data_IF_159572157966
#
_entry.id   IF_159572157966
#
_cell.length_a   1.000
_cell.length_b   1.000
_cell.length_c   1.000
_cell.angle_alpha   90.00
_cell.angle_beta   90.00
_cell.angle_gamma   90.00
#
_symmetry.space_group_name_H-M   'P 1'
#
loop_
_entity.id
_entity.type
_entity.pdbx_description
1 polymer ?
#
# COMPACT_ATOMS: atom_id res chain seq x y z
N UNK A 1 -10.97 -52.73 61.96
CA UNK A 1 -9.34 -52.96 61.84
C UNK A 1 -9.71 -51.34 60.62
N UNK A 2 -8.43 -51.11 60.92
CA UNK A 2 -7.29 -50.72 61.17
C UNK A 2 -6.74 -49.63 61.58
N UNK A 3 -5.93 -49.07 62.95
CA UNK A 3 -5.67 -47.75 63.04
C UNK A 3 -4.33 -47.36 62.66
N UNK A 4 -4.31 -46.31 62.24
CA UNK A 4 -2.80 -45.32 62.08
C UNK A 4 -3.09 -43.83 61.95
N UNK A 5 -2.38 -43.09 62.42
CA UNK A 5 -2.00 -41.63 62.00
C UNK A 5 -0.59 -42.21 61.67
N UNK A 6 -0.13 -40.77 60.87
CA UNK A 6 0.85 -40.29 61.37
C UNK A 6 0.40 -38.33 60.36
N UNK A 7 1.45 -37.97 61.28
CA UNK A 7 2.40 -36.66 61.23
C UNK A 7 1.92 -35.41 60.50
N UNK A 8 2.14 -34.29 61.30
CA UNK A 8 2.26 -33.21 61.04
C UNK A 8 3.48 -32.49 60.19
N UNK A 9 3.41 -31.82 59.18
CA UNK A 9 4.62 -31.35 58.14
C UNK A 9 4.30 -30.08 58.17
N UNK A 10 4.97 -29.20 58.98
CA UNK A 10 5.66 -28.05 58.84
C UNK A 10 5.95 -27.14 57.84
N UNK A 11 5.50 -26.12 57.59
CA UNK A 11 6.82 -25.91 56.01
C UNK A 11 5.68 -26.11 54.73
N UNK A 12 4.95 -25.05 54.60
CA UNK A 12 4.62 -24.76 53.16
C UNK A 12 3.72 -22.90 53.31
N UNK A 13 4.29 -21.94 52.91
CA UNK A 13 3.83 -20.59 53.26
C UNK A 13 3.63 -20.45 52.17
N UNK A 14 2.41 -20.06 51.20
CA UNK A 14 1.75 -19.82 50.26
C UNK A 14 2.02 -18.04 49.95
N UNK A 15 2.91 -17.94 49.38
CA UNK A 15 2.64 -16.62 48.67
C UNK A 15 1.49 -16.30 47.92
N UNK A 16 0.73 -15.67 47.95
CA UNK A 16 -0.13 -15.09 47.03
C UNK A 16 -1.17 -14.53 48.22
N UNK A 17 -0.99 -13.05 47.72
CA UNK A 17 -1.83 -11.97 48.03
C UNK A 17 -3.30 -12.43 47.11
N UNK A 18 -4.01 -12.97 47.94
CA UNK A 18 -5.59 -13.32 47.06
C UNK A 18 -6.05 -11.53 47.01
N UNK A 19 -6.08 -10.59 46.53
CA UNK A 19 -6.67 -9.52 45.99
C UNK A 19 -8.36 -10.01 45.96
N UNK A 20 -9.14 -9.88 46.93
CA UNK A 20 -10.69 -9.88 47.06
C UNK A 20 -11.20 -8.48 46.94
N UNK A 21 -11.50 -8.30 45.83
CA UNK A 21 -11.99 -6.79 45.46
C UNK A 21 -13.32 -6.92 46.37
N UNK A 22 -13.42 -5.75 47.40
CA UNK A 22 -14.51 -5.27 48.23
C UNK A 22 -15.90 -5.39 46.94
N UNK A 23 -16.99 -5.96 46.60
CA UNK A 23 -17.82 -5.52 45.88
C UNK A 23 -18.68 -4.85 46.75
N UNK A 24 -18.65 -3.38 46.55
CA UNK A 24 -19.55 -2.48 47.36
C UNK A 24 -21.05 -2.67 47.10
N UNK A 25 -21.46 -3.99 47.96
CA UNK A 25 -23.05 -3.79 47.38
C UNK A 25 -23.66 -2.15 47.69
N UNK A 26 -25.13 -1.85 46.38
CA UNK A 26 -25.81 -1.10 46.85
C UNK A 26 -26.48 -0.84 47.64
N UNK A 27 -27.01 -0.14 48.51
CA UNK A 27 -28.07 0.08 49.67
C UNK A 27 -28.94 0.41 48.50
N UNK A 28 -30.16 -0.35 48.60
CA UNK A 28 -31.14 0.49 48.30
C UNK A 28 -32.58 1.25 49.16
N UNK A 29 -31.97 2.26 49.72
CA UNK A 29 -32.87 2.88 49.99
C UNK A 29 -33.04 4.60 50.28
N UNK A 30 -33.79 4.97 49.55
CA UNK A 30 -34.20 6.24 49.32
C UNK A 30 -34.34 7.33 50.31
N UNK A 31 -32.77 7.38 51.42
CA UNK A 31 -32.62 8.75 52.16
C UNK A 31 -31.30 8.65 51.99
N UNK A 32 -30.82 10.24 51.57
CA UNK A 32 -29.76 10.40 51.42
C UNK A 32 -28.66 10.22 52.23
N UNK A 33 -27.85 9.58 52.17
CA UNK A 33 -26.46 9.51 53.59
C UNK A 33 -25.70 10.98 54.20
N UNK A 34 -25.85 10.37 55.62
CA UNK A 34 -25.71 11.51 55.96
C UNK A 34 -24.15 11.97 55.99
N UNK A 35 -23.58 11.19 54.91
CA UNK A 35 -22.11 11.72 54.77
C UNK A 35 -21.50 12.97 54.11
N UNK A 36 -21.93 13.56 54.11
CA UNK A 36 -21.61 15.22 53.66
C UNK A 36 -21.56 16.03 54.31
N UNK A 37 -21.46 16.21 56.02
CA UNK A 37 -20.56 16.94 56.35
C UNK A 37 -19.14 16.09 56.18
N UNK A 38 -18.78 16.17 55.01
CA UNK A 38 -17.33 16.26 54.81
C UNK A 38 -16.44 17.27 55.70
N UNK A 39 -15.84 17.44 56.47
CA UNK A 39 -14.62 18.01 57.11
C UNK A 39 -13.95 18.58 55.39
N UNK A 40 -13.41 19.60 54.96
CA UNK A 40 -13.01 20.25 54.07
C UNK A 40 -11.11 18.87 54.10
N UNK A 41 -11.39 18.47 53.17
CA UNK A 41 -10.10 17.74 53.09
C UNK A 41 -8.76 18.68 53.19
N UNK A 42 -7.87 18.70 54.24
CA UNK A 42 -7.03 19.31 54.41
C UNK A 42 -6.09 19.26 53.28
N UNK A 43 -5.90 19.61 51.73
CA UNK A 43 -4.96 19.96 51.58
C UNK A 43 -3.09 20.61 52.29
N UNK A 44 -2.44 19.67 52.52
CA UNK A 44 -1.19 19.79 53.24
C UNK A 44 -0.44 21.55 52.63
N UNK A 45 -1.32 21.69 50.86
CA UNK A 45 -0.73 22.58 50.03
C UNK A 45 -1.25 24.11 50.61
N UNK A 46 -1.78 24.60 51.33
CA UNK A 46 -2.80 25.87 51.59
C UNK A 46 -1.39 25.99 52.92
N UNK A 47 -0.50 25.70 52.96
CA UNK A 47 0.38 26.81 54.51
C UNK A 47 1.62 26.70 54.39
N UNK A 48 1.38 26.91 52.57
CA UNK A 48 3.13 28.15 52.43
C UNK A 48 3.11 29.32 52.50
N UNK A 49 3.83 29.79 53.53
CA UNK A 49 3.69 31.33 52.99
C UNK A 49 4.27 31.96 52.20
N UNK A 50 3.67 32.81 51.45
CA UNK A 50 4.22 33.47 50.51
C UNK A 50 3.10 33.47 49.14
N UNK A 51 2.00 32.24 49.24
CA UNK A 51 0.73 32.59 48.51
C UNK A 51 -0.20 33.64 48.16
N UNK A 52 -0.14 34.46 46.81
CA UNK A 52 -0.88 35.63 46.44
C UNK A 52 -2.24 35.21 46.77
N UNK A 53 -3.18 36.02 47.16
CA UNK A 53 -4.72 36.29 47.12
C UNK A 53 -5.28 35.09 46.10
N UNK A 54 -6.22 34.61 45.97
CA UNK A 54 -6.77 34.31 44.48
C UNK A 54 -7.39 35.02 43.94
N UNK A 55 -8.04 36.28 44.43
CA UNK A 55 -8.91 37.41 43.57
C UNK A 55 -7.26 38.43 42.75
N UNK A 56 -6.23 37.86 43.31
CA UNK A 56 -5.04 38.47 42.56
C UNK A 56 -4.26 37.76 41.10
N UNK A 57 -4.67 36.29 41.53
CA UNK A 57 -4.11 35.19 40.52
C UNK A 57 -5.13 35.03 39.16
N UNK A 58 -6.77 35.39 39.51
CA UNK A 58 -7.89 34.97 38.97
C UNK A 58 -8.40 36.63 38.98
N UNK A 59 -8.42 36.99 38.13
CA UNK A 59 -8.82 38.53 38.05
C UNK A 59 -10.24 37.92 37.02
N UNK A 60 -11.45 38.48 37.79
CA UNK A 60 -12.61 38.79 36.45
C UNK A 60 -12.57 39.70 35.50
N UNK A 61 -13.27 39.73 34.46
CA UNK A 61 -13.55 40.19 33.01
C UNK A 61 -13.77 41.66 33.56
N UNK A 62 -13.48 42.69 33.32
CA UNK A 62 -13.89 44.19 33.24
C UNK A 62 -14.79 44.64 32.44
N UNK A 63 -15.74 45.27 32.63
CA UNK A 63 -16.86 45.76 31.48
C UNK A 63 -16.25 45.96 29.66
N UNK A 64 -15.07 46.91 30.11
CA UNK A 64 -14.44 46.66 28.96
C UNK A 64 -14.15 45.87 28.33
N UNK A 65 -13.43 44.70 28.36
CA UNK A 65 -13.13 43.37 28.68
C UNK A 65 -14.27 42.53 27.66
N UNK A 66 -15.18 43.13 28.60
CA UNK A 66 -16.78 41.68 28.00
C UNK A 66 -17.31 43.08 26.88
N UNK A 67 -17.13 44.35 26.48
CA UNK A 67 -17.23 44.58 25.22
C UNK A 67 -16.29 44.42 24.26
N UNK A 68 -15.12 44.33 24.47
CA UNK A 68 -14.00 43.61 23.38
C UNK A 68 -14.37 41.86 23.37
N UNK A 69 -14.78 41.16 24.28
CA UNK A 69 -15.26 39.64 23.96
C UNK A 69 -16.74 39.79 22.77
N UNK A 70 -17.47 41.28 22.96
CA UNK A 70 -18.64 40.96 22.28
C UNK A 70 -18.56 41.30 20.97
N UNK A 71 -17.36 41.50 20.93
CA UNK A 71 -16.98 42.07 19.15
C UNK A 71 -16.55 40.70 18.47
N UNK A 72 -15.85 39.81 19.34
CA UNK A 72 -15.78 38.44 18.74
C UNK A 72 -16.23 37.20 18.79
N UNK A 73 -17.43 36.81 19.97
CA UNK A 73 -18.38 36.46 20.06
C UNK A 73 -19.59 36.45 19.71
N UNK A 74 -20.01 35.29 19.42
CA UNK A 74 -21.75 35.62 19.26
C UNK A 74 -22.40 35.64 21.04
N UNK A 75 -23.80 36.65 20.89
CA UNK A 75 -24.91 36.70 21.91
C UNK A 75 -24.64 35.19 22.78
N UNK A 76 -25.27 34.71 22.46
CA UNK A 76 -24.91 32.95 23.18
C UNK A 76 -23.73 32.97 23.66
N UNK A 77 -22.57 32.84 23.04
CA UNK A 77 -21.16 32.50 23.53
C UNK A 77 -21.18 33.37 24.82
N UNK A 78 -21.11 34.66 24.64
CA UNK A 78 -20.83 35.65 25.44
C UNK A 78 -21.70 35.59 26.70
N UNK A 79 -23.28 35.04 27.04
CA UNK A 79 -24.15 34.57 27.71
C UNK A 79 -23.68 32.96 28.80
N UNK A 80 -22.93 32.24 27.82
CA UNK A 80 -22.71 31.08 28.21
C UNK A 80 -20.93 31.61 29.38
N UNK A 81 -20.48 32.14 28.17
CA UNK A 81 -19.10 32.53 29.04
C UNK A 81 -19.71 33.92 30.29
N UNK A 82 -20.52 34.40 30.58
CA UNK A 82 -20.93 34.86 31.89
C UNK A 82 -21.67 34.45 32.81
N UNK A 83 -22.05 33.42 32.22
CA UNK A 83 -22.56 32.15 33.05
C UNK A 83 -21.59 31.46 34.19
N UNK A 84 -20.10 30.92 32.60
CA UNK A 84 -19.32 30.20 33.88
C UNK A 84 -18.48 31.04 34.64
N UNK A 85 -18.51 32.24 34.12
CA UNK A 85 -17.40 33.73 35.46
C UNK A 85 -18.59 33.42 36.91
N UNK A 86 -19.80 33.25 36.65
CA UNK A 86 -20.84 33.56 37.86
C UNK A 86 -20.86 32.27 38.59
N UNK A 87 -20.46 30.89 37.90
CA UNK A 87 -21.03 29.86 38.31
C UNK A 87 -19.08 29.36 38.85
N UNK A 88 -18.09 29.26 38.19
CA UNK A 88 -16.48 28.81 39.05
C UNK A 88 -16.22 30.32 39.74
N UNK A 89 -15.88 30.14 40.90
CA UNK A 89 -15.47 30.74 41.69
C UNK A 89 -13.85 31.03 41.80
N UNK A 90 -12.97 31.69 41.79
CA UNK A 90 -11.40 32.14 42.46
C UNK A 90 -11.18 31.24 43.61
N UNK A 91 -11.91 31.33 44.58
CA UNK A 91 -11.25 30.61 45.72
C UNK A 91 -11.63 29.08 45.68
N UNK A 92 -12.23 28.61 44.73
CA UNK A 92 -12.49 26.96 44.51
C UNK A 92 -11.18 26.79 43.61
N UNK A 93 -11.15 27.74 42.65
CA UNK A 93 -9.72 27.22 41.87
C UNK A 93 -8.00 27.48 42.53
N UNK A 94 -8.37 28.16 43.62
CA UNK A 94 -6.76 28.18 44.13
C UNK A 94 -6.92 27.07 45.28
N UNK A 95 -7.94 27.00 45.80
CA UNK A 95 -8.02 25.70 47.41
C UNK A 95 -7.83 24.23 46.73
N UNK A 96 -8.32 23.66 45.33
CA UNK A 96 -8.86 22.74 44.80
C UNK A 96 -8.17 22.81 43.21
N UNK A 97 -7.89 23.83 42.92
CA UNK A 97 -7.63 24.09 40.69
C UNK A 97 -6.05 22.86 40.91
N UNK A 98 -5.98 21.91 39.98
CA UNK A 98 -4.76 21.81 39.64
C UNK A 98 -5.07 21.21 37.98
N UNK A 99 -3.56 21.33 37.42
CA UNK A 99 -3.22 21.06 35.78
C UNK A 99 -3.78 19.76 35.69
N UNK A 100 -4.58 19.76 34.39
CA UNK A 100 -4.93 18.66 34.43
C UNK A 100 -3.82 17.85 32.94
N UNK A 101 -3.39 17.16 33.28
CA UNK A 101 -2.18 15.94 32.75
C UNK A 101 -3.48 14.70 32.45
N UNK A 102 -4.45 14.32 32.42
CA UNK A 102 -5.30 13.00 31.97
C UNK A 102 -5.39 13.24 30.78
N UNK A 103 -5.84 11.67 29.94
CA UNK A 103 -5.60 11.77 28.58
C UNK A 103 -6.83 12.25 27.71
N UNK A 104 -8.18 12.75 28.85
CA UNK A 104 -8.94 13.64 28.00
C UNK A 104 -9.16 15.25 28.36
N UNK A 105 -7.43 15.28 28.37
CA UNK A 105 -7.11 16.86 28.54
C UNK A 105 -6.77 17.15 26.53
N UNK A 106 -7.11 18.37 26.51
CA UNK A 106 -6.75 18.77 24.56
C UNK A 106 -5.51 18.28 24.92
N UNK A 107 -4.68 18.66 23.73
CA UNK A 107 -3.07 18.61 24.11
C UNK A 107 -2.55 20.04 23.62
N UNK A 108 -3.59 20.92 22.78
CA UNK A 108 -3.51 22.32 22.60
C UNK A 108 -4.68 23.25 23.17
N UNK A 109 -4.80 24.54 22.83
CA UNK A 109 -5.48 25.33 23.59
C UNK A 109 -6.16 26.27 22.00
N UNK A 110 -7.63 25.75 22.32
CA UNK A 110 -8.41 25.88 21.50
C UNK A 110 -10.31 26.69 22.49
N UNK A 111 -10.68 27.58 21.45
CA UNK A 111 -11.77 27.87 22.14
C UNK A 111 -12.83 27.60 21.66
N UNK A 112 -13.07 26.20 20.63
CA UNK A 112 -13.86 25.57 20.64
C UNK A 112 -15.11 25.99 19.75
N UNK A 113 -15.25 27.74 19.99
CA UNK A 113 -16.01 28.41 19.62
C UNK A 113 -16.56 28.22 17.62
N UNK A 114 -15.92 27.89 16.99
CA UNK A 114 -16.46 27.50 15.44
C UNK A 114 -15.78 26.04 15.54
N UNK A 115 -16.46 24.95 14.13
CA UNK A 115 -16.58 24.00 13.89
C UNK A 115 -15.19 23.89 12.79
N UNK A 116 -14.21 23.45 12.76
CA UNK A 116 -12.53 23.50 11.97
C UNK A 116 -13.23 22.34 10.88
N UNK A 117 -13.35 22.52 9.98
CA UNK A 117 -13.09 21.24 9.05
C UNK A 117 -11.94 20.34 9.21
N UNK A 118 -12.02 18.79 8.93
CA UNK A 118 -11.21 17.91 9.00
C UNK A 118 -11.40 17.37 10.43
N UNK A 119 -10.81 18.61 11.82
CA UNK A 119 -11.24 18.00 13.11
C UNK A 119 -12.26 17.80 13.62
N UNK A 120 -13.13 18.55 13.06
CA UNK A 120 -14.78 17.88 13.78
C UNK A 120 -15.63 17.93 12.74
N UNK A 121 -16.98 17.04 13.52
CA UNK A 121 -17.91 16.41 12.43
C UNK A 121 -18.22 17.78 11.50
N UNK A 122 -18.41 17.17 10.34
CA UNK A 122 -19.65 17.58 9.38
C UNK A 122 -20.99 18.43 10.08
N UNK A 123 -20.81 19.82 10.08
CA UNK A 123 -22.48 19.92 10.79
C UNK A 123 -23.55 19.63 9.89
N UNK A 124 -24.46 19.06 10.89
CA UNK A 124 -25.85 18.05 10.16
C UNK A 124 -26.67 19.26 9.98
N UNK A 125 -27.23 19.02 8.78
CA UNK A 125 -28.93 19.66 8.31
C UNK A 125 -30.16 19.88 9.64
N UNK A 126 -30.15 21.44 10.31
CA UNK A 126 -30.75 21.67 11.19
C UNK A 126 -32.89 21.95 10.42
N UNK A 127 -32.84 22.06 9.38
CA UNK A 127 -34.21 22.14 8.81
C UNK A 127 -35.07 21.48 8.52
N UNK A 128 -35.76 20.98 7.99
CA UNK A 128 -37.57 19.90 8.17
C UNK A 128 -36.70 18.88 6.99
N UNK A 129 -36.81 17.36 7.19
CA UNK A 129 -36.44 17.01 6.50
C UNK A 129 -37.13 16.12 5.79
N UNK A 130 -37.25 16.25 3.98
CA UNK A 130 -38.71 15.30 3.74
C UNK A 130 -38.46 14.11 3.30
N UNK A 131 -39.51 13.50 4.17
CA UNK A 131 -39.84 12.00 4.22
C UNK A 131 -39.69 10.98 2.94
N UNK A 132 -40.46 12.18 1.97
CA UNK A 132 -40.78 11.37 0.53
C UNK A 132 -40.11 11.79 -0.45
N UNK A 133 -38.56 12.46 0.44
CA UNK A 133 -37.53 12.79 -1.17
C UNK A 133 -37.30 11.39 -1.88
N UNK A 134 -36.96 11.82 -3.60
CA UNK A 134 -37.29 10.96 -4.47
C UNK A 134 -35.87 11.49 -5.29
N UNK A 135 -35.09 10.72 -6.13
CA UNK A 135 -34.15 11.25 -7.34
C UNK A 135 -35.49 12.00 -8.37
N UNK A 136 -34.71 12.86 -8.88
CA UNK A 136 -35.27 13.91 -9.81
C UNK A 136 -35.24 12.95 -11.04
N UNK A 137 -36.05 13.26 -11.88
CA UNK A 137 -36.06 12.94 -13.10
C UNK A 137 -35.91 14.06 -14.49
N UNK A 138 -35.37 13.26 -15.25
CA UNK A 138 -34.19 14.38 -16.34
C UNK A 138 -34.54 15.55 -16.35
N UNK A 139 -35.72 15.95 -16.90
CA UNK A 139 -36.58 17.42 -16.79
C UNK A 139 -36.48 17.71 -15.43
N UNK A 140 -36.79 17.65 -14.42
CA UNK A 140 -36.29 18.23 -12.92
C UNK A 140 -35.18 18.50 -12.73
N UNK A 141 -34.18 18.09 -13.07
CA UNK A 141 -32.35 17.92 -12.76
C UNK A 141 -32.36 19.16 -13.94
N UNK A 142 -32.42 18.95 -15.32
CA UNK A 142 -32.11 20.29 -15.99
C UNK A 142 -32.71 21.39 -15.96
N UNK A 143 -33.89 21.62 -15.06
CA UNK A 143 -34.62 23.18 -14.70
C UNK A 143 -33.86 23.17 -13.57
N UNK A 144 -33.35 22.32 -12.30
CA UNK A 144 -32.47 22.36 -11.51
C UNK A 144 -30.92 22.84 -11.84
N UNK A 145 -30.66 22.30 -12.96
CA UNK A 145 -29.50 22.81 -12.95
C UNK A 145 -29.28 24.35 -13.74
N UNK A 146 -30.32 24.98 -14.50
CA UNK A 146 -30.48 26.33 -14.84
C UNK A 146 -30.44 26.94 -13.98
N UNK A 147 -31.34 26.57 -12.91
CA UNK A 147 -31.82 27.34 -11.38
C UNK A 147 -30.55 27.40 -10.84
N UNK A 148 -30.07 26.84 -10.91
CA UNK A 148 -28.60 27.01 -9.50
C UNK A 148 -27.55 27.67 -10.46
N UNK A 149 -27.07 27.42 -11.51
CA UNK A 149 -26.33 28.28 -12.58
C UNK A 149 -27.05 29.51 -12.63
N UNK A 150 -28.05 30.10 -12.65
CA UNK A 150 -28.37 31.63 -12.58
C UNK A 150 -28.17 32.44 -11.41
N UNK A 151 -28.49 31.58 -10.56
CA UNK A 151 -28.27 31.82 -9.02
C UNK A 151 -26.75 32.11 -8.65
N UNK A 152 -26.03 31.30 -8.90
CA UNK A 152 -24.54 31.14 -9.15
C UNK A 152 -24.01 32.62 -9.90
N UNK A 153 -24.31 32.42 -10.93
CA UNK A 153 -23.96 33.91 -12.21
C UNK A 153 -24.30 35.27 -11.43
N UNK A 154 -26.27 35.46 -10.79
CA UNK A 154 -26.42 36.62 -10.06
C UNK A 154 -25.18 36.49 -9.10
N UNK A 155 -25.31 35.73 -8.13
CA UNK A 155 -23.74 36.02 -6.81
C UNK A 155 -22.35 36.71 -7.43
N UNK A 156 -21.93 35.64 -7.95
CA UNK A 156 -21.05 36.00 -8.91
C UNK A 156 -20.48 37.40 -9.67
N UNK A 157 -21.95 37.82 -10.19
CA UNK A 157 -21.96 38.99 -10.48
C UNK A 157 -21.96 40.25 -9.23
N UNK A 158 -22.44 40.20 -8.21
CA UNK A 158 -22.38 41.10 -7.50
C UNK A 158 -21.23 41.29 -6.68
N UNK A 159 -20.65 39.53 -6.42
CA UNK A 159 -19.41 39.69 -5.81
C UNK A 159 -18.31 40.27 -6.67
N UNK A 160 -18.29 39.77 -8.17
CA UNK A 160 -17.53 41.35 -9.33
C UNK A 160 -18.08 42.75 -9.06
N UNK A 161 -18.94 43.01 -8.75
CA UNK A 161 -19.07 44.62 -8.53
C UNK A 161 -18.61 45.17 -6.99
N UNK A 162 -18.29 44.29 -6.19
CA UNK A 162 -17.63 44.28 -5.27
C UNK A 162 -15.77 44.58 -5.50
N UNK A 163 -15.49 43.41 -6.02
CA UNK A 163 -14.17 43.07 -6.41
C UNK A 163 -13.91 42.38 -7.99
N UNK A 164 -13.92 43.26 -9.00
CA UNK A 164 -13.45 43.11 -10.03
C UNK A 164 -12.46 42.19 -10.47
N UNK A 165 -12.99 41.24 -10.87
CA UNK A 165 -11.69 40.27 -11.52
C UNK A 165 -10.72 40.76 -12.20
N UNK A 166 -9.69 40.33 -11.81
CA UNK A 166 -8.25 40.87 -12.27
C UNK A 166 -8.35 40.32 -13.42
N UNK A 167 -7.62 41.13 -14.81
CA UNK A 167 -7.77 40.70 -16.09
C UNK A 167 -6.37 39.95 -16.38
N UNK A 168 -6.62 39.04 -16.09
CA UNK A 168 -5.21 37.86 -16.11
C UNK A 168 -5.46 37.50 -18.06
N UNK A 169 -4.47 37.61 -18.37
CA UNK A 169 -4.98 37.11 -20.04
C UNK A 169 -5.07 35.52 -20.09
N UNK A 170 -6.38 35.87 -20.46
CA UNK A 170 -7.28 34.32 -20.59
C UNK A 170 -6.74 33.25 -21.56
N UNK A 171 -5.94 32.19 -21.05
CA UNK A 171 -4.85 31.15 -21.97
C UNK A 171 -5.87 30.50 -23.25
N UNK A 172 -7.36 30.27 -22.84
CA UNK A 172 -8.57 29.56 -23.82
C UNK A 172 -8.66 30.56 -25.07
N UNK A 173 -8.72 32.20 -24.58
CA UNK A 173 -8.83 33.35 -25.70
C UNK A 173 -7.84 33.26 -26.97
N UNK A 174 -6.39 33.14 -26.50
CA UNK A 174 -5.24 32.81 -27.11
C UNK A 174 -5.48 31.83 -28.09
N UNK A 175 -5.80 30.58 -27.34
CA UNK A 175 -5.99 29.01 -28.13
C UNK A 175 -7.30 29.56 -28.87
N UNK A 176 -8.22 29.99 -28.99
CA UNK A 176 -9.46 30.25 -29.49
C UNK A 176 -8.82 31.18 -31.02
N UNK A 177 -8.13 31.79 -31.08
CA UNK A 177 -7.42 32.51 -31.62
C UNK A 177 -6.63 31.96 -32.54
N UNK A 178 -5.61 31.36 -32.06
CA UNK A 178 -4.55 30.21 -32.84
C UNK A 178 -5.91 29.21 -33.75
N UNK A 179 -7.17 28.53 -33.40
CA UNK A 179 -7.58 28.09 -33.96
C UNK A 179 -9.01 28.44 -34.91
N UNK A 180 -8.42 29.79 -34.98
CA UNK A 180 -9.50 30.46 -35.98
C UNK A 180 -10.70 30.52 -35.80
N UNK A 181 -11.23 30.68 -34.80
CA UNK A 181 -12.97 30.98 -33.94
C UNK A 181 -13.06 32.15 -34.30
N UNK A 182 -14.07 32.63 -35.18
CA UNK A 182 -14.58 34.09 -34.96
C UNK A 182 -14.71 34.86 -33.80
N UNK A 183 -14.83 36.07 -33.78
CA UNK A 183 -14.74 36.96 -32.84
C UNK A 183 -16.63 36.91 -32.34
N UNK A 184 -17.42 36.98 -33.19
CA UNK A 184 -19.51 36.61 -33.13
C UNK A 184 -19.41 35.02 -32.84
N UNK A 185 -18.61 33.81 -32.46
CA UNK A 185 -18.51 32.90 -32.04
C UNK A 185 -18.65 33.03 -30.61
N UNK A 186 -17.31 33.53 -29.86
CA UNK A 186 -17.32 33.68 -28.73
C UNK A 186 -18.26 34.21 -27.27
N UNK A 187 -18.72 33.73 -26.66
CA UNK A 187 -19.81 33.72 -25.63
C UNK A 187 -19.23 34.71 -25.18
N UNK A 188 -19.87 35.61 -24.82
CA UNK A 188 -19.18 37.12 -23.97
C UNK A 188 -18.81 36.78 -22.49
N UNK A 189 -17.29 37.21 -22.46
CA UNK A 189 -16.82 36.98 -21.23
C UNK A 189 -17.57 36.93 -20.02
N UNK A 190 -18.44 37.39 -19.81
CA UNK A 190 -19.66 37.28 -18.31
C UNK A 190 -20.35 36.26 -18.32
N UNK A 191 -20.56 35.27 -19.46
CA UNK A 191 -21.48 34.61 -19.68
C UNK A 191 -20.64 32.68 -19.80
N UNK A 192 -19.51 33.29 -19.75
CA UNK A 192 -18.38 32.13 -19.89
C UNK A 192 -18.19 31.71 -18.57
N UNK A 193 -18.75 30.45 -18.26
CA UNK A 193 -18.51 29.25 -16.92
C UNK A 193 -17.05 29.23 -16.83
N UNK A 194 -16.41 29.50 -16.26
CA UNK A 194 -14.52 28.46 -16.06
C UNK A 194 -14.99 26.68 -15.19
N UNK A 195 -13.92 26.11 -15.41
CA UNK A 195 -13.57 24.90 -14.95
C UNK A 195 -14.80 24.88 -13.42
N UNK A 196 -14.10 25.95 -12.84
CA UNK A 196 -14.17 26.05 -11.45
C UNK A 196 -15.68 26.67 -11.06
N UNK A 197 -16.03 26.98 -12.00
CA UNK A 197 -17.59 28.01 -11.73
C UNK A 197 -18.25 26.57 -12.01
N UNK A 198 -18.07 25.75 -13.03
CA UNK A 198 -19.05 24.71 -13.32
C UNK A 198 -18.49 23.39 -11.86
N UNK A 199 -17.28 23.16 -11.21
CA UNK A 199 -17.35 22.26 -10.42
C UNK A 199 -18.17 22.90 -8.94
N UNK A 200 -18.14 24.22 -8.72
CA UNK A 200 -18.86 25.14 -7.72
C UNK A 200 -20.57 25.08 -8.09
N UNK A 201 -20.96 24.99 -9.01
CA UNK A 201 -22.54 25.00 -9.68
C UNK A 201 -22.65 23.53 -9.13
N UNK A 202 -21.78 22.66 -9.72
CA UNK A 202 -22.38 20.65 -9.52
C UNK A 202 -22.00 20.58 -7.73
N UNK A 203 -21.53 21.65 -7.15
CA UNK A 203 -21.60 21.34 -5.45
C UNK A 203 -22.84 22.10 -4.88
N UNK A 204 -23.57 22.93 -5.55
CA UNK A 204 -24.55 22.94 -5.10
C UNK A 204 -26.00 22.26 -5.30
N UNK A 205 -25.81 21.42 -6.51
CA UNK A 205 -26.94 20.80 -6.88
C UNK A 205 -27.27 19.81 -5.84
N UNK A 206 -28.26 19.49 -5.75
CA UNK A 206 -29.15 18.75 -5.51
C UNK A 206 -29.50 17.93 -6.18
N UNK A 207 -29.42 16.39 -5.78
CA UNK A 207 -29.88 15.11 -6.63
C UNK A 207 -31.52 14.24 -6.52
N UNK A 208 -31.76 14.90 -5.41
CA UNK A 208 -33.33 14.96 -4.99
C UNK A 208 -34.38 15.91 -5.08
N UNK A 209 -35.33 15.79 -5.20
CA UNK A 209 -36.66 16.27 -5.20
C UNK A 209 -37.70 16.07 -3.74
N UNK A 210 -38.29 17.02 -3.05
CA UNK A 210 -39.02 16.55 -2.28
C UNK A 210 -40.52 16.60 -2.98
N UNK A 211 -41.31 16.13 -1.63
CA UNK A 211 -43.02 15.96 -1.98
C UNK A 211 -43.36 17.25 -3.38
N UNK A 212 -43.20 18.23 -2.69
CA UNK A 212 -43.31 19.58 -3.65
C UNK A 212 -42.66 19.90 -5.27
N UNK A 213 -42.43 18.80 -5.22
CA UNK A 213 -41.20 18.99 -7.14
C UNK A 213 -40.30 19.76 -6.72
N UNK A 214 -40.12 20.59 -5.77
CA UNK A 214 -38.57 21.42 -5.58
C UNK A 214 -37.37 20.39 -4.76
N UNK A 215 -36.27 21.29 -5.83
CA UNK A 215 -34.82 20.09 -5.50
C UNK A 215 -34.71 20.62 -3.89
N UNK A 216 -34.44 19.30 -2.84
CA UNK A 216 -33.99 19.73 -1.62
C UNK A 216 -32.69 20.53 -1.39
N UNK A 217 -32.30 20.89 -0.51
CA UNK A 217 -31.23 21.82 -0.56
C UNK A 217 -29.78 20.33 -0.48
N UNK A 218 -28.64 20.69 -1.29
CA UNK A 218 -27.87 19.10 -0.84
C UNK A 218 -27.09 19.34 0.37
N UNK A 219 -27.32 20.19 1.25
CA UNK A 219 -26.73 20.14 2.96
C UNK A 219 -27.54 19.10 3.41
N UNK A 220 -29.22 18.24 3.13
CA UNK A 220 -30.35 18.17 3.76
C UNK A 220 -29.95 16.48 3.28
N UNK A 221 -28.65 16.08 2.24
CA UNK A 221 -28.49 15.04 1.77
C UNK A 221 -27.71 14.23 2.86
N UNK A 222 -28.08 13.12 3.39
CA UNK A 222 -27.51 12.36 4.26
C UNK A 222 -25.96 12.25 4.14
N UNK A 223 -25.03 12.94 4.44
CA UNK A 223 -23.50 12.48 3.88
C UNK A 223 -22.91 11.59 5.70
N UNK A 224 -23.14 10.51 5.59
CA UNK A 224 -22.36 9.79 6.48
C UNK A 224 -20.65 9.42 6.52
N UNK A 225 -19.93 10.07 5.43
CA UNK A 225 -19.08 9.99 5.62
C UNK A 225 -17.98 10.77 5.97
N UNK A 226 -17.26 10.56 6.57
CA UNK A 226 -16.15 11.17 7.60
C UNK A 226 -15.56 12.41 6.89
N UNK A 227 -14.94 13.59 7.51
CA UNK A 227 -14.26 14.74 6.63
C UNK A 227 -13.35 13.91 6.13
N UNK A 228 -12.59 14.54 5.09
CA UNK A 228 -11.87 14.40 4.24
C UNK A 228 -10.44 15.07 5.05
N UNK A 229 -9.70 13.73 5.23
CA UNK A 229 -8.07 14.47 5.82
C UNK A 229 -7.18 15.74 5.13
N UNK A 230 -6.59 16.14 5.77
CA UNK A 230 -5.62 17.30 4.81
C UNK A 230 -4.81 16.39 3.14
N UNK A 231 -4.68 16.96 2.52
CA UNK A 231 -3.74 16.48 1.22
C UNK A 231 -2.52 15.86 1.89
N UNK A 232 -1.88 16.03 2.67
CA UNK A 232 -0.39 16.34 3.29
C UNK A 232 -0.87 16.26 5.02
N UNK A 233 -1.14 15.03 5.36
CA UNK A 233 -1.45 14.66 6.81
C UNK A 233 -0.86 13.98 7.57
N UNK A 234 0.34 13.35 6.95
CA UNK A 234 1.08 12.68 7.52
C UNK A 234 2.69 12.97 6.58
N UNK A 235 3.20 13.77 6.54
CA UNK A 235 4.37 14.73 6.86
C UNK A 235 5.72 13.92 7.19
N UNK A 236 5.69 12.66 6.91
CA UNK A 236 6.66 11.48 7.27
C UNK A 236 7.90 11.52 6.28
N UNK A 237 8.10 12.89 5.14
CA UNK A 237 9.33 13.16 4.58
C UNK A 237 10.57 13.46 5.16
N UNK A 238 10.56 13.81 6.74
CA UNK A 238 11.62 13.69 6.83
C UNK A 238 12.50 12.34 7.55
N UNK A 239 11.52 11.21 7.58
CA UNK A 239 11.83 10.06 7.50
C UNK A 239 11.78 8.78 6.84
N UNK A 240 10.82 9.30 5.42
CA UNK A 240 11.15 8.32 4.29
C UNK A 240 12.21 8.54 3.72
N UNK A 241 13.00 7.60 3.75
CA UNK A 241 14.57 7.34 2.35
C UNK A 241 13.62 7.97 1.87
N UNK A 242 13.98 9.01 0.86
CA UNK A 242 13.84 10.00 -0.55
C UNK A 242 13.76 8.67 -1.61
N UNK A 243 13.86 7.20 -1.47
CA UNK A 243 13.70 6.55 -3.06
C UNK A 243 12.58 5.97 -2.52
N UNK A 244 11.25 5.55 -1.64
CA UNK A 244 10.15 5.49 -2.08
C UNK A 244 9.03 5.99 -3.00
N UNK A 245 9.41 5.52 -3.92
CA UNK A 245 7.66 6.17 -5.07
C UNK A 245 6.45 5.94 -4.24
N UNK A 246 5.69 6.68 -4.46
CA UNK A 246 4.38 6.46 -4.16
C UNK A 246 3.29 4.90 -5.55
N UNK A 247 3.04 4.37 -4.70
CA UNK A 247 2.29 3.07 -5.44
C UNK A 247 1.32 3.97 -6.98
N UNK A 248 0.71 5.16 -6.83
CA UNK A 248 0.77 5.69 -8.15
C UNK A 248 2.05 5.86 -9.12
N UNK A 249 2.84 6.50 -8.53
CA UNK A 249 4.51 6.36 -9.69
C UNK A 249 4.28 5.34 -9.71
N UNK A 250 4.72 4.37 -8.93
CA UNK A 250 5.52 3.43 -9.35
C UNK A 250 4.37 2.27 -10.67
N UNK A 251 3.15 2.91 -10.19
CA UNK A 251 2.03 2.05 -11.58
C UNK A 251 2.36 3.10 -13.19
N UNK A 252 2.50 4.69 -12.84
CA UNK A 252 3.08 4.93 -14.20
C UNK A 252 4.27 4.77 -14.43
N UNK A 253 5.29 4.07 -13.85
CA UNK A 253 6.53 3.47 -14.02
C UNK A 253 6.14 2.21 -14.81
N UNK A 254 5.59 1.41 -14.10
CA UNK A 254 5.20 -0.28 -14.58
C UNK A 254 4.74 -0.25 -15.85
N UNK A 255 5.95 -0.59 -16.38
CA UNK A 255 5.44 -1.27 -18.32
C UNK A 255 4.47 -2.35 -17.97
N UNK A 256 3.72 -2.09 -19.10
CA UNK A 256 2.03 -2.88 -18.82
C UNK A 256 1.77 -4.39 -19.21
N UNK A 257 3.54 -4.88 -19.00
CA UNK A 257 3.57 -6.30 -19.67
C UNK A 257 3.93 -7.04 -18.48
N UNK A 258 4.20 -6.01 -17.63
CA UNK A 258 4.89 -6.76 -15.71
C UNK A 258 4.35 -5.57 -14.95
N UNK A 259 2.62 -5.73 -15.14
CA UNK A 259 1.88 -4.68 -14.24
C UNK A 259 2.31 -5.20 -12.52
N UNK A 260 1.86 -6.55 -12.23
CA UNK A 260 2.67 -6.84 -10.91
C UNK A 260 3.89 -6.60 -10.57
N UNK A 261 4.62 -5.91 -11.38
CA UNK A 261 6.45 -6.10 -11.01
C UNK A 261 6.70 -7.19 -10.94
N UNK A 262 6.88 -8.64 -11.29
CA UNK A 262 7.77 -9.68 -11.06
C UNK A 262 8.88 -9.86 -11.26
N UNK A 263 9.30 -8.88 -12.38
CA UNK A 263 10.69 -8.68 -12.83
C UNK A 263 11.54 -8.03 -12.60
N UNK A 264 11.16 -6.97 -11.36
CA UNK A 264 11.62 -5.73 -10.98
C UNK A 264 13.07 -6.36 -10.15
N UNK A 265 12.80 -7.48 -9.29
CA UNK A 265 13.90 -7.50 -8.68
C UNK A 265 14.59 -8.50 -9.71
N UNK A 266 13.64 -9.03 -10.18
CA UNK A 266 15.60 -9.49 -11.06
C UNK A 266 16.28 -8.81 -12.00
N UNK A 267 15.60 -7.96 -12.67
CA UNK A 267 16.10 -6.35 -13.52
C UNK A 267 17.03 -5.70 -12.33
N UNK A 268 16.50 -5.21 -11.16
CA UNK A 268 17.45 -4.59 -10.49
C UNK A 268 19.05 -5.64 -10.31
N UNK A 269 18.72 -6.89 -9.92
CA UNK A 269 19.40 -8.05 -9.63
C UNK A 269 20.76 -8.19 -10.78
N UNK A 270 20.12 -8.67 -11.98
CA UNK A 270 20.98 -9.39 -12.85
C UNK A 270 21.26 -7.49 -14.33
N UNK A 271 21.08 -6.56 -13.76
CA UNK A 271 20.47 -5.56 -14.95
C UNK A 271 20.32 -5.82 -16.71
N UNK A 272 19.47 -6.66 -17.05
CA UNK A 272 18.65 -7.00 -18.05
C UNK A 272 17.77 -6.33 -17.84
N UNK A 273 17.13 -5.94 -19.31
CA UNK A 273 16.12 -5.19 -19.67
C UNK A 273 14.87 -6.15 -19.63
N UNK A 274 13.77 -5.74 -19.66
CA UNK A 274 12.26 -6.93 -19.26
C UNK A 274 11.91 -7.39 -20.93
N UNK A 275 12.70 -6.66 -21.73
CA UNK A 275 12.33 -7.17 -23.59
C UNK A 275 13.39 -8.56 -23.85
N UNK A 276 14.71 -8.37 -22.80
CA UNK A 276 15.83 -9.49 -23.16
C UNK A 276 14.93 -10.53 -21.95
N UNK A 277 14.30 -10.77 -20.77
CA UNK A 277 14.03 -11.65 -20.37
C UNK A 277 12.70 -12.67 -20.78
N UNK A 278 11.93 -11.41 -21.57
CA UNK A 278 10.41 -11.47 -22.38
C UNK A 278 10.93 -12.53 -23.98
N UNK A 279 11.81 -12.47 -24.18
CA UNK A 279 12.84 -13.32 -25.68
C UNK A 279 13.07 -14.69 -25.06
N UNK A 280 13.39 -14.66 -23.90
CA UNK A 280 14.42 -15.80 -23.66
C UNK A 280 13.24 -17.08 -23.54
N UNK A 281 13.92 -18.44 -24.22
CA UNK A 281 12.88 -19.79 -23.99
C UNK A 281 13.03 -20.39 -22.66
N UNK A 282 11.82 -20.17 -22.01
CA UNK A 282 11.84 -20.75 -20.57
C UNK A 282 10.32 -21.82 -20.94
N UNK A 283 11.10 -22.78 -19.52
CA UNK A 283 10.09 -23.96 -19.99
C UNK A 283 10.38 -24.79 -18.76
N UNK A 284 8.82 -25.10 -18.36
CA UNK A 284 8.85 -26.15 -16.78
C UNK A 284 9.31 -27.75 -17.31
N UNK A 285 10.09 -28.35 -17.00
CA UNK A 285 10.60 -29.64 -17.43
C UNK A 285 9.94 -30.20 -16.55
N UNK A 286 9.49 -30.49 -15.05
CA UNK A 286 9.57 -31.17 -14.14
C UNK A 286 8.29 -30.65 -13.07
N UNK A 287 7.21 -30.96 -13.03
CA UNK A 287 6.52 -30.85 -11.94
C UNK A 287 6.35 -31.97 -10.71
N UNK A 288 5.75 -31.93 -9.76
CA UNK A 288 5.78 -32.83 -8.78
C UNK A 288 4.88 -32.21 -8.06
N UNK A 289 3.99 -32.91 -7.37
CA UNK A 289 3.33 -32.50 -6.08
C UNK A 289 3.99 -33.37 -4.59
N UNK A 290 4.64 -32.71 -3.89
CA UNK A 290 5.46 -32.91 -3.07
C UNK A 290 4.60 -32.99 -1.56
N UNK A 291 4.45 -34.08 -0.42
CA UNK A 291 3.84 -33.82 1.03
C UNK A 291 4.22 -34.51 1.88
N UNK A 292 4.76 -33.27 3.00
CA UNK A 292 5.78 -33.14 4.00
C UNK A 292 4.14 -33.71 4.95
N UNK A 293 4.42 -34.35 5.72
CA UNK A 293 3.44 -35.51 7.28
C UNK A 293 4.05 -34.48 7.96
N UNK A 294 2.64 -33.53 8.79
CA UNK A 294 2.89 -33.05 10.43
C UNK A 294 1.95 -32.97 11.11
N UNK A 295 2.21 -32.23 12.30
CA UNK A 295 1.44 -33.11 13.87
C UNK A 295 -0.25 -32.48 13.11
N UNK A 296 -0.47 -31.37 12.33
CA UNK A 296 -1.71 -31.24 12.04
C UNK A 296 -2.28 -31.92 10.63
N UNK A 297 -1.30 -32.60 10.10
CA UNK A 297 -1.42 -33.48 8.75
C UNK A 297 -0.62 -33.50 7.76
N UNK A 298 -1.15 -33.73 6.37
CA UNK A 298 -0.49 -33.62 5.14
C UNK A 298 -0.39 -32.48 4.58
N UNK A 299 0.67 -31.73 4.24
CA UNK A 299 0.75 -30.41 4.00
C UNK A 299 1.37 -30.62 2.73
N UNK A 300 0.15 -30.59 1.56
CA UNK A 300 0.99 -30.29 0.30
C UNK A 300 1.72 -29.58 -0.38
N UNK A 301 2.64 -29.46 -1.23
CA UNK A 301 3.92 -28.54 -1.79
C UNK A 301 3.59 -28.98 -3.41
N UNK A 302 4.24 -27.92 -3.97
CA UNK A 302 4.32 -28.04 -5.63
C UNK A 302 5.86 -27.95 -5.56
N UNK A 303 6.46 -28.63 -6.39
CA UNK A 303 7.84 -28.59 -6.46
C UNK A 303 7.87 -28.27 -8.42
N UNK A 304 8.63 -26.79 -8.42
CA UNK A 304 8.99 -27.10 -10.52
C UNK A 304 9.98 -26.93 -10.26
N UNK A 305 10.98 -27.58 -11.52
CA UNK A 305 11.82 -27.22 -11.79
C UNK A 305 11.93 -26.56 -13.50
N UNK A 306 12.42 -25.81 -13.73
CA UNK A 306 12.33 -24.80 -15.09
C UNK A 306 13.74 -24.90 -15.64
N UNK A 307 13.66 -24.59 -16.86
CA UNK A 307 14.89 -23.99 -17.90
C UNK A 307 14.85 -22.71 -18.21
N UNK A 308 15.87 -21.96 -18.02
CA UNK A 308 15.58 -20.57 -19.10
C UNK A 308 17.18 -20.42 -19.98
N UNK A 309 17.01 -20.03 -21.59
CA UNK A 309 17.78 -20.13 -22.56
C UNK A 309 17.96 -19.11 -23.21
N UNK A 310 19.15 -18.66 -23.62
CA UNK A 310 18.87 -17.04 -24.87
C UNK A 310 18.67 -17.53 -25.98
N UNK A 311 19.04 -19.06 -26.36
CA UNK A 311 18.79 -19.67 -27.89
C UNK A 311 20.73 -19.29 -28.35
N UNK A 312 21.36 -18.85 -26.93
CA UNK A 312 22.76 -18.08 -28.06
C UNK A 312 23.88 -18.95 -27.01
N UNK A 313 23.90 -19.91 -26.64
CA UNK A 313 24.95 -20.79 -25.35
C UNK A 313 24.77 -20.37 -24.45
N UNK A 314 23.40 -19.75 -23.66
CA UNK A 314 23.47 -19.44 -22.30
C UNK A 314 22.53 -20.63 -21.87
N UNK A 315 22.32 -21.08 -20.75
CA UNK A 315 21.24 -21.81 -20.02
C UNK A 315 21.48 -21.59 -18.48
N UNK A 316 20.15 -21.74 -18.02
CA UNK A 316 20.25 -21.89 -16.49
C UNK A 316 19.22 -22.98 -16.41
N UNK A 317 18.93 -23.07 -14.84
CA UNK A 317 18.24 -24.52 -14.16
C UNK A 317 17.76 -23.81 -13.25
N UNK A 318 16.29 -23.61 -12.68
CA UNK A 318 16.08 -22.84 -11.57
C UNK A 318 14.72 -23.77 -11.14
N UNK A 319 15.15 -24.25 -9.51
CA UNK A 319 13.87 -25.08 -8.67
C UNK A 319 13.54 -23.97 -8.23
N UNK A 320 12.00 -23.81 -7.91
CA UNK A 320 11.05 -23.75 -6.58
C UNK A 320 10.51 -24.47 -6.25
N UNK A 321 9.83 -24.32 -4.78
CA UNK A 321 8.70 -25.12 -4.23
C UNK A 321 7.48 -24.23 -3.10
N UNK A 322 6.59 -23.83 -3.51
CA UNK A 322 5.19 -23.13 -3.18
C UNK A 322 3.93 -23.95 -2.68
N UNK A 323 3.69 -23.56 -1.79
CA UNK A 323 1.91 -23.89 -1.85
C UNK A 323 1.14 -23.78 -3.09
N UNK A 324 1.21 -22.80 -3.80
CA UNK A 324 0.20 -22.54 -5.02
C UNK A 324 1.09 -22.54 -6.49
N UNK A 325 0.28 -23.43 -7.56
CA UNK A 325 0.89 -23.84 -8.81
C UNK A 325 1.49 -22.89 -9.72
N UNK A 326 0.93 -21.41 -9.87
CA UNK A 326 1.42 -20.51 -10.72
C UNK A 326 2.28 -19.87 -10.29
N UNK A 327 2.15 -19.16 -8.67
CA UNK A 327 4.07 -19.03 -8.14
C UNK A 327 4.87 -19.28 -8.46
N UNK A 328 4.63 -21.04 -7.67
CA UNK A 328 5.75 -21.59 -7.69
C UNK A 328 6.27 -22.16 -9.32
N UNK A 329 5.68 -21.81 -10.41
CA UNK A 329 6.47 -21.86 -11.72
C UNK A 329 6.82 -20.92 -12.02
N UNK A 330 6.60 -19.29 -12.01
CA UNK A 330 6.71 -18.12 -11.47
C UNK A 330 8.42 -17.63 -10.87
N UNK A 331 8.14 -18.03 -9.48
CA UNK A 331 10.11 -18.48 -8.78
C UNK A 331 10.69 -19.31 -9.74
N UNK A 332 10.14 -20.30 -10.38
CA UNK A 332 11.51 -21.50 -10.40
C UNK A 332 12.08 -21.01 -11.54
N UNK A 333 10.97 -20.23 -12.82
CA UNK A 333 11.29 -19.23 -14.28
C UNK A 333 12.33 -18.38 -14.00
N UNK A 334 12.09 -17.54 -12.65
CA UNK A 334 12.95 -16.59 -12.30
C UNK A 334 14.37 -16.60 -11.65
N UNK A 335 14.21 -18.05 -10.78
CA UNK A 335 15.65 -18.96 -11.04
C UNK A 335 16.13 -19.46 -11.58
N UNK A 336 15.42 -19.83 -12.77
CA UNK A 336 16.16 -20.31 -13.32
C UNK A 336 17.16 -19.78 -14.63
N UNK A 337 16.20 -17.81 -14.90
CA UNK A 337 17.00 -16.94 -15.58
C UNK A 337 17.96 -16.50 -14.44
N UNK A 338 18.05 -16.09 -13.48
CA UNK A 338 19.08 -15.78 -12.37
C UNK A 338 20.29 -16.89 -12.69
N UNK A 339 20.10 -17.84 -12.85
CA UNK A 339 21.34 -19.25 -12.65
C UNK A 339 21.47 -19.39 -14.01
N UNK A 340 21.21 -18.33 -15.59
CA UNK A 340 21.92 -18.70 -16.44
C UNK A 340 23.68 -18.44 -16.58
N UNK A 341 24.04 -19.75 -17.52
CA UNK A 341 25.74 -19.71 -17.45
C UNK A 341 25.77 -19.85 -18.68
N UNK A 342 26.91 -19.79 -19.49
CA UNK A 342 27.63 -19.65 -20.94
C UNK A 342 27.96 -21.22 -20.90
N UNK A 343 27.16 -22.05 -22.08
CA UNK A 343 27.69 -23.07 -22.41
C UNK A 343 28.37 -23.50 -23.94
N UNK A 344 29.93 -24.05 -23.75
CA UNK A 344 30.55 -24.06 -25.01
C UNK A 344 29.89 -24.63 -25.71
N UNK A 345 30.06 -24.28 -27.05
CA UNK A 345 29.32 -24.93 -28.55
C UNK A 345 30.62 -24.96 -29.71
N UNK A 346 30.77 -26.00 -30.15
CA UNK A 346 31.14 -26.30 -31.74
C UNK A 346 30.76 -26.27 -32.24
N UNK A 347 31.00 -25.16 -33.42
CA UNK A 347 30.37 -24.69 -34.67
C UNK A 347 29.24 -24.02 -34.13
N UNK A 348 28.82 -23.21 -32.63
CA UNK A 348 27.29 -22.52 -32.52
C UNK A 348 26.44 -23.82 -32.53
N UNK A 349 26.46 -25.21 -33.20
CA UNK A 349 25.61 -26.22 -33.43
C UNK A 349 25.72 -27.52 -32.08
N UNK A 350 26.39 -27.93 -31.83
CA UNK A 350 27.09 -29.17 -31.06
C UNK A 350 28.07 -28.82 -30.04
N UNK A 351 27.64 -29.78 -28.95
CA UNK A 351 28.69 -29.98 -27.69
C UNK A 351 30.38 -30.46 -28.26
N UNK A 352 31.30 -30.32 -27.31
CA UNK A 352 32.74 -30.84 -27.45
C UNK A 352 32.67 -32.01 -27.31
N UNK A 353 33.10 -32.61 -28.45
CA UNK A 353 33.05 -33.89 -28.17
C UNK A 353 31.90 -35.02 -27.49
N UNK A 354 32.73 -36.41 -26.23
CA UNK A 354 31.83 -36.84 -25.80
C UNK A 354 31.56 -36.77 -24.09
N UNK A 355 30.63 -35.82 -23.31
CA UNK A 355 30.78 -35.60 -21.93
C UNK A 355 29.65 -36.78 -20.98
N UNK A 356 30.13 -36.77 -19.81
CA UNK A 356 29.57 -37.62 -18.90
C UNK A 356 29.10 -36.86 -18.06
N UNK A 357 27.68 -36.83 -17.56
CA UNK A 357 27.10 -36.03 -16.21
C UNK A 357 26.35 -37.36 -15.32
N UNK A 358 26.86 -37.25 -13.97
CA UNK A 358 26.15 -38.23 -13.17
C UNK A 358 25.47 -37.46 -12.25
N UNK A 359 24.38 -37.65 -11.57
CA UNK A 359 23.54 -37.12 -10.18
C UNK A 359 22.79 -38.32 -9.29
N UNK A 360 23.76 -38.83 -8.13
CA UNK A 360 22.78 -40.05 -7.74
C UNK A 360 23.29 -40.60 -8.68
N UNK A 361 21.80 -41.82 -8.90
CA UNK A 361 22.03 -42.61 -9.48
C UNK A 361 21.65 -42.53 -11.41
N UNK A 362 21.25 -40.98 -11.86
CA UNK A 362 20.89 -40.90 -13.09
C UNK A 362 22.31 -40.57 -13.21
N UNK A 363 22.98 -41.27 -14.69
CA UNK A 363 23.87 -41.18 -15.47
C UNK A 363 23.43 -40.71 -16.65
N UNK A 364 24.48 -39.87 -17.15
CA UNK A 364 23.91 -39.10 -18.65
C UNK A 364 24.96 -38.55 -19.75
N UNK A 365 24.98 -39.54 -20.88
CA UNK A 365 26.05 -39.66 -21.79
C UNK A 365 25.47 -38.88 -23.13
N UNK A 366 26.19 -37.14 -23.09
CA UNK A 366 26.29 -36.20 -24.37
C UNK A 366 27.06 -36.26 -24.98
N UNK A 367 26.58 -36.69 -26.57
CA UNK A 367 27.67 -36.84 -27.78
C UNK A 367 27.41 -35.99 -28.56
N UNK A 368 28.51 -35.30 -28.98
CA UNK A 368 28.07 -34.42 -30.57
C UNK A 368 28.42 -35.21 -31.51
N UNK A 369 27.14 -34.66 -32.28
CA UNK A 369 27.05 -35.46 -33.69
C UNK A 369 26.92 -34.11 -34.76
N UNK A 370 27.51 -35.20 -35.95
CA UNK A 370 27.69 -34.16 -37.39
C UNK A 370 26.44 -33.35 -37.51
N UNK A 371 26.57 -32.01 -38.65
CA UNK A 371 25.66 -30.87 -38.94
C UNK A 371 24.07 -31.85 -39.83
N UNK A 372 23.52 -31.19 -39.19
CA UNK A 372 22.00 -31.82 -39.61
C UNK A 372 21.36 -33.15 -39.74
N UNK A 373 22.25 -33.55 -37.94
CA UNK A 373 22.08 -35.16 -37.48
C UNK A 373 20.24 -34.43 -36.81
N UNK A 374 20.08 -33.53 -36.26
CA UNK A 374 19.12 -32.76 -35.46
C UNK A 374 19.27 -33.65 -34.41
N UNK A 375 18.62 -33.23 -33.15
CA UNK A 375 18.55 -33.39 -31.72
C UNK A 375 17.68 -34.76 -31.19
N UNK A 376 18.37 -35.85 -31.40
CA UNK A 376 17.88 -37.22 -30.97
C UNK A 376 18.29 -37.53 -29.32
N UNK A 377 17.55 -36.86 -28.67
CA UNK A 377 17.73 -36.87 -27.33
C UNK A 377 16.45 -37.55 -26.34
N UNK A 378 16.24 -37.50 -25.46
CA UNK A 378 14.93 -37.73 -24.46
C UNK A 378 14.76 -36.16 -24.15
N UNK A 379 13.35 -36.12 -24.45
CA UNK A 379 12.30 -34.82 -24.16
C UNK A 379 12.94 -33.83 -23.19
N UNK A 380 13.40 -34.29 -22.07
CA UNK A 380 13.79 -33.51 -20.96
C UNK A 380 14.93 -32.73 -21.81
N UNK A 381 16.12 -33.41 -22.41
CA UNK A 381 17.34 -32.79 -23.07
C UNK A 381 17.38 -32.08 -24.26
N UNK A 382 16.32 -32.90 -25.12
CA UNK A 382 15.90 -31.65 -26.22
C UNK A 382 15.66 -30.43 -25.71
N UNK A 383 14.63 -30.30 -24.70
CA UNK A 383 14.43 -28.75 -24.68
C UNK A 383 15.35 -28.07 -23.63
N UNK A 384 16.33 -28.40 -23.31
CA UNK A 384 17.54 -27.80 -22.61
C UNK A 384 18.35 -27.64 -23.87
N UNK A 385 18.71 -28.41 -24.78
CA UNK A 385 19.41 -28.58 -25.91
C UNK A 385 19.10 -27.32 -26.81
N UNK A 386 17.78 -27.06 -27.45
CA UNK A 386 16.79 -25.92 -27.80
C UNK A 386 16.65 -24.84 -27.43
N UNK A 387 16.91 -24.87 -26.04
CA UNK A 387 16.80 -23.47 -25.16
C UNK A 387 18.30 -22.93 -24.89
N UNK A 388 19.48 -23.93 -25.02
CA UNK A 388 20.51 -23.39 -25.18
C UNK A 388 21.22 -23.25 -26.36
N UNK A 389 20.05 -23.42 -27.46
CA UNK A 389 21.08 -23.09 -28.86
C UNK A 389 22.11 -24.20 -29.37
N UNK A 390 21.20 -25.55 -28.87
CA UNK A 390 21.93 -26.47 -29.55
C UNK A 390 21.24 -27.11 -30.52
N UNK A 391 21.39 -27.59 -31.82
CA UNK A 391 20.89 -27.99 -33.05
C UNK A 391 21.12 -29.03 -33.26
N UNK A 392 22.41 -30.14 -32.99
CA UNK A 392 22.77 -31.56 -33.04
C UNK A 392 23.54 -32.22 -31.78
N UNK A 393 22.47 -32.89 -31.38
CA UNK A 393 23.20 -33.98 -30.22
C UNK A 393 21.99 -35.17 -29.98
N UNK A 394 23.60 -36.14 -29.90
CA UNK A 394 22.39 -37.40 -29.36
C UNK A 394 22.89 -37.49 -27.80
N UNK A 395 21.88 -38.18 -27.24
CA UNK A 395 21.93 -38.33 -25.47
C UNK A 395 21.32 -39.79 -25.20
N UNK A 396 22.24 -40.45 -23.81
CA UNK A 396 21.93 -42.09 -23.83
C UNK A 396 21.79 -41.36 -22.27
N UNK A 397 20.92 -41.72 -21.67
CA UNK A 397 20.48 -42.30 -20.40
C UNK A 397 20.32 -43.67 -19.82
N UNK A 398 22.05 -44.31 -19.40
CA UNK A 398 22.16 -45.76 -19.35
C UNK A 398 21.12 -46.10 -18.52
N UNK A 399 21.19 -45.32 -16.91
CA UNK A 399 20.90 -45.50 -15.71
C UNK A 399 19.56 -45.58 -15.42
N UNK A 400 19.76 -44.51 -14.42
CA UNK A 400 18.09 -44.18 -13.55
C UNK A 400 17.65 -42.96 -14.72
N UNK A 401 15.97 -43.15 -15.16
CA UNK A 401 15.69 -42.28 -15.51
C UNK A 401 15.08 -41.08 -15.39
N UNK A 402 15.29 -40.51 -13.61
CA UNK A 402 14.21 -39.93 -12.79
C UNK A 402 14.68 -38.18 -13.57
N UNK A 403 13.72 -37.91 -13.53
CA UNK A 403 13.28 -36.33 -14.75
C UNK A 403 14.36 -35.50 -13.79
N UNK A 404 13.94 -34.94 -12.50
CA UNK A 404 14.71 -34.00 -11.80
C UNK A 404 16.56 -34.65 -11.94
N UNK A 405 16.88 -35.61 -11.67
CA UNK A 405 18.07 -35.68 -12.09
C UNK A 405 18.99 -35.91 -13.17
N UNK A 406 18.03 -35.97 -14.09
CA UNK A 406 18.29 -36.35 -15.55
C UNK A 406 19.02 -35.01 -15.83
N UNK A 407 18.17 -34.11 -15.75
CA UNK A 407 17.90 -32.57 -16.04
C UNK A 407 19.49 -32.04 -15.14
N UNK A 408 19.95 -32.21 -14.21
CA UNK A 408 20.84 -31.61 -12.90
C UNK A 408 22.29 -32.08 -13.69
N UNK A 409 21.59 -33.47 -14.18
CA UNK A 409 22.92 -34.11 -14.96
C UNK A 409 23.41 -34.11 -16.00
N UNK A 410 22.38 -33.43 -16.93
CA UNK A 410 22.56 -33.10 -18.22
C UNK A 410 23.37 -31.51 -18.08
N UNK A 411 22.82 -31.00 -16.96
CA UNK A 411 23.11 -29.39 -17.13
C UNK A 411 24.75 -29.74 -16.82
N UNK A 412 25.56 -30.31 -15.84
CA UNK A 412 26.30 -30.65 -15.22
C UNK A 412 27.12 -30.89 -16.43
N UNK A 413 26.95 -32.29 -17.13
CA UNK A 413 27.70 -32.64 -18.72
C UNK A 413 28.34 -31.50 -19.40
N UNK A 414 26.91 -30.47 -19.43
CA UNK A 414 26.91 -29.03 -20.53
C UNK A 414 28.30 -28.38 -20.05
N UNK A 415 28.01 -28.47 -19.13
CA UNK A 415 29.09 -27.12 -18.37
C UNK A 415 30.22 -27.80 -18.08
N UNK A 416 30.52 -29.09 -18.10
CA UNK A 416 31.82 -29.94 -17.78
C UNK A 416 32.74 -29.89 -19.07
N UNK A 417 32.34 -29.45 -20.68
CA UNK A 417 32.62 -29.78 -22.09
C UNK A 417 34.18 -29.31 -21.13
N UNK A 418 35.05 -30.32 -22.53
CA UNK A 418 36.24 -29.92 -22.43
C UNK A 418 36.51 -29.33 -23.96
N UNK A 419 36.98 -28.01 -23.36
CA UNK A 419 37.14 -26.45 -24.45
C UNK A 419 38.54 -27.10 -25.10
N UNK A 420 38.76 -27.31 -26.51
CA UNK A 420 39.93 -27.36 -27.30
C UNK A 420 40.90 -27.08 -27.21
N UNK A 421 40.78 -25.23 -26.92
CA UNK A 421 41.92 -24.44 -26.40
C UNK A 421 42.41 -24.80 -25.53
N UNK A 422 41.91 -24.86 -24.50
CA UNK A 422 41.97 -25.37 -22.99
C UNK A 422 43.01 -26.22 -23.00
N UNK A 423 42.48 -27.30 -23.56
CA UNK A 423 43.53 -28.56 -23.66
C UNK A 423 44.67 -28.48 -24.62
N UNK A 424 45.02 -27.65 -25.13
CA UNK A 424 45.82 -26.85 -26.32
C UNK A 424 46.94 -26.85 -25.41
N UNK A 425 46.14 -25.64 -24.42
CA UNK A 425 46.94 -24.78 -23.76
C UNK A 425 47.79 -26.06 -22.15
N UNK A 426 46.98 -26.30 -21.83
CA UNK A 426 47.23 -27.69 -21.02
C UNK A 426 49.02 -28.41 -21.77
N UNK A 427 48.27 -28.75 -23.33
CA UNK A 427 49.40 -30.06 -23.02
C UNK A 427 50.82 -29.09 -23.95
N UNK A 428 50.11 -27.80 -24.40
CA UNK A 428 51.47 -27.33 -25.49
C UNK A 428 51.16 -27.86 -26.49
N UNK A 429 50.51 -28.12 -27.10
CA UNK A 429 50.42 -28.37 -28.45
C UNK A 429 49.12 -28.06 -28.85
N UNK A 430 49.18 -27.74 -30.61
CA UNK A 430 48.60 -27.62 -31.48
C UNK A 430 47.24 -28.28 -31.44
N UNK A 431 45.94 -28.14 -30.74
CA UNK A 431 44.42 -28.70 -31.47
C UNK A 431 43.83 -28.24 -32.72
N UNK A 432 43.97 -28.48 -33.62
CA UNK A 432 43.81 -28.39 -35.31
C UNK A 432 42.13 -29.22 -35.44
N UNK A 433 41.66 -28.17 -35.61
CA UNK A 433 39.91 -28.38 -36.14
C UNK A 433 40.11 -28.94 -37.68
N UNK A 434 40.24 -30.52 -38.11
CA UNK A 434 40.30 -30.22 -39.40
C UNK A 434 39.33 -29.74 -40.46
N UNK A 435 37.92 -30.07 -39.88
CA UNK A 435 37.03 -29.68 -40.40
C UNK A 435 36.88 -28.01 -41.41
N UNK A 436 37.08 -27.28 -40.08
CA UNK A 436 37.75 -25.69 -40.45
C UNK A 436 38.71 -25.72 -41.20
N UNK A 437 39.66 -26.30 -41.29
CA UNK A 437 41.08 -26.43 -42.46
C UNK A 437 40.33 -26.72 -43.83
N UNK A 438 39.69 -27.81 -43.63
CA UNK A 438 39.35 -27.92 -45.16
C UNK A 438 38.64 -27.07 -45.89
N UNK A 439 37.50 -26.48 -45.07
CA UNK A 439 36.71 -25.79 -45.67
C UNK A 439 37.19 -24.19 -45.87
N UNK A 440 38.46 -23.95 -44.89
CA UNK A 440 39.13 -22.71 -44.92
C UNK A 440 37.94 -21.17 -43.86
N UNK A 441 36.89 -22.50 -43.30
CA UNK A 441 36.53 -21.71 -42.23
C UNK A 441 35.75 -22.26 -41.44
N UNK A 442 34.81 -21.39 -40.38
CA UNK A 442 33.75 -21.86 -39.63
C UNK A 442 32.80 -22.48 -41.05
N UNK A 443 31.85 -23.10 -40.56
CA UNK A 443 30.93 -23.89 -42.30
C UNK A 443 29.66 -23.73 -41.20
#
# INVERSE_FOLDING_TARGET
MSVSRPARCLFSVPTTLTFRPRIRCRNFHASPNLSERQRPKRLLKGSDAGRRRAADVFKQYTQEEKVLLAKKYTPEQIQAIEAGEKAISAEDLDKRGIIRTDLGALPYLDDLSQTVPVLDRKAKWKGPVDPNARPMTYEEMKKNWNEVEEQYKRERDIEWARNPPKMEENPHAALMKEVGAKDEDQIPARERLSRLDIMKIEDRLSSFTGADGRPIPREQEIDYTAPGLPKKFMDEDNNKPSSMKSEAELENEADPRDPDGLYNRLIKQSGLTLDEILSYKIKILVRHRVVNQTRLGKIASIYCLAIAGNGQGRLGIGEAKGQETEETQQNARIAAIRSMQPIPRYEERTIFGEVDGKVSAAEVTLMARPPGFGLRCQHLIFEMARAAGIHDLAAKVPRSRNKMNTVKAAYQALLKQRIPDEVARGRGKKLVDVRKVYYGGRV
#
